data_IF_349274899857
#
_entry.id   IF_349274899857
#
_cell.length_a   1.000
_cell.length_b   1.000
_cell.length_c   1.000
_cell.angle_alpha   90.00
_cell.angle_beta   90.00
_cell.angle_gamma   90.00
#
_symmetry.space_group_name_H-M   'P 1'
#
loop_
_entity.id
_entity.type
_entity.pdbx_description
1 polymer ?
#
# COMPACT_ATOMS: atom_id res chain seq x y z
N UNK A 1 8.84 7.03 -1.90
CA UNK A 1 8.93 5.54 -2.03
C UNK A 1 8.15 4.67 -2.41
N UNK A 2 7.71 3.68 -3.48
CA UNK A 2 6.90 2.52 -3.33
C UNK A 2 7.16 1.53 -3.96
N UNK A 3 7.28 0.85 -2.89
CA UNK A 3 7.14 -1.26 -3.10
C UNK A 3 5.95 -1.97 -2.16
N UNK A 4 6.09 -2.96 -2.42
CA UNK A 4 5.75 -4.34 -1.73
C UNK A 4 6.29 -4.80 -0.48
N UNK A 5 5.65 -5.12 0.72
CA UNK A 5 6.73 -5.08 1.63
C UNK A 5 6.81 -6.85 1.70
N UNK A 6 7.70 -7.41 2.01
CA UNK A 6 8.39 -8.60 2.65
C UNK A 6 6.80 -9.20 3.64
N UNK A 7 6.65 -8.54 4.17
CA UNK A 7 5.45 -8.45 5.17
C UNK A 7 4.30 -8.39 5.00
N UNK A 8 3.76 -8.07 3.51
CA UNK A 8 2.95 -7.77 2.86
C UNK A 8 1.86 -8.82 3.65
N UNK A 9 0.47 -8.15 3.84
CA UNK A 9 -0.62 -8.79 4.40
C UNK A 9 -1.85 -9.06 3.55
N UNK A 10 -1.71 -8.40 2.10
CA UNK A 10 -2.22 -8.02 1.03
C UNK A 10 -1.62 -8.18 0.16
N UNK A 11 -2.49 -9.15 -1.28
CA UNK A 11 -1.93 -9.41 -2.67
C UNK A 11 -1.34 -8.44 -3.12
N UNK A 12 -1.98 -7.46 -3.14
CA UNK A 12 -1.01 -5.74 -3.73
C UNK A 12 -1.14 -4.93 -3.04
N UNK A 13 -0.19 -5.61 -1.51
CA UNK A 13 0.22 -4.48 0.03
C UNK A 13 1.13 -3.78 -0.82
N UNK A 14 0.53 -2.30 -1.49
CA UNK A 14 1.68 -1.72 -1.67
C UNK A 14 1.78 -0.87 -0.47
N UNK A 15 2.79 -0.14 0.05
CA UNK A 15 3.26 0.63 0.73
C UNK A 15 3.86 2.19 0.27
N UNK A 16 3.34 3.19 0.99
CA UNK A 16 4.12 4.54 0.00
C UNK A 16 5.01 5.09 1.53
N UNK A 17 6.19 5.27 1.58
CA UNK A 17 7.06 6.05 1.99
C UNK A 17 7.79 7.43 1.65
N UNK A 18 8.19 8.44 2.37
CA UNK A 18 8.80 9.47 1.87
C UNK A 18 10.18 8.70 2.03
N UNK A 19 11.03 9.20 1.35
CA UNK A 19 12.57 9.31 1.84
C UNK A 19 13.05 9.77 3.01
N UNK A 20 12.53 11.42 3.19
CA UNK A 20 13.57 11.99 4.29
C UNK A 20 12.11 11.54 5.25
N UNK A 21 12.61 11.22 7.14
CA UNK A 21 12.04 10.56 7.80
C UNK A 21 11.33 11.90 8.43
N UNK A 22 9.81 12.08 8.05
CA UNK A 22 8.77 12.14 8.76
C UNK A 22 7.79 11.91 9.61
N UNK A 23 7.11 11.84 9.79
CA UNK A 23 6.30 12.00 10.92
C UNK A 23 4.97 11.69 10.93
N UNK A 24 4.37 12.46 10.03
CA UNK A 24 3.15 12.86 9.66
C UNK A 24 2.51 13.58 8.66
N UNK A 25 1.54 13.17 7.87
CA UNK A 25 1.55 13.86 6.20
C UNK A 25 1.50 15.56 6.56
N UNK A 26 1.70 16.08 7.56
CA UNK A 26 1.53 17.64 7.71
C UNK A 26 3.14 18.11 7.39
N UNK A 27 3.87 17.07 7.61
CA UNK A 27 5.50 17.10 7.79
C UNK A 27 6.15 17.09 6.70
N UNK A 28 5.19 17.22 5.25
CA UNK A 28 5.84 16.98 3.77
C UNK A 28 5.68 18.35 3.54
N UNK A 29 7.33 18.79 3.06
CA UNK A 29 7.13 19.74 1.54
C UNK A 29 6.60 19.99 0.68
N UNK A 30 6.31 20.72 0.36
CA UNK A 30 5.48 21.46 -1.01
C UNK A 30 6.05 20.18 -2.08
N UNK A 31 7.35 20.26 -1.96
CA UNK A 31 7.60 19.20 -3.35
C UNK A 31 7.12 17.74 -3.20
N UNK A 32 7.71 16.97 -1.58
CA UNK A 32 7.04 15.85 -1.47
C UNK A 32 5.88 15.82 -1.56
N UNK A 33 4.99 16.43 -1.29
CA UNK A 33 3.57 16.48 -1.70
C UNK A 33 3.13 16.33 -3.08
N UNK A 34 3.59 17.17 -3.82
CA UNK A 34 3.52 16.89 -4.88
C UNK A 34 4.17 15.90 -5.66
N UNK A 35 5.18 15.33 -5.04
CA UNK A 35 5.61 13.67 -5.51
C UNK A 35 4.98 12.72 -5.08
N UNK A 36 3.97 13.03 -3.77
CA UNK A 36 3.29 12.26 -3.37
C UNK A 36 2.03 11.99 -3.92
N UNK A 37 1.41 12.95 -4.82
CA UNK A 37 0.46 12.79 -5.43
C UNK A 37 0.63 12.15 -6.72
N UNK A 38 1.87 12.24 -7.44
CA UNK A 38 2.51 11.80 -8.90
C UNK A 38 2.48 10.37 -8.41
N UNK A 39 3.34 9.82 -7.40
CA UNK A 39 3.60 8.40 -6.88
C UNK A 39 1.95 8.01 -6.60
N UNK A 40 1.27 8.49 -6.12
CA UNK A 40 -0.27 7.91 -5.75
C UNK A 40 -1.27 7.97 -7.09
N UNK A 41 -1.23 9.10 -8.49
CA UNK A 41 -1.98 8.59 -9.71
C UNK A 41 -1.37 7.51 -10.18
N UNK A 42 -0.14 7.14 -10.14
CA UNK A 42 0.95 6.02 -10.89
C UNK A 42 0.20 4.70 -10.26
N UNK A 43 -0.01 4.21 -9.00
CA UNK A 43 -0.22 3.01 -8.59
C UNK A 43 -1.65 2.98 -8.29
N UNK A 44 -2.16 3.69 -8.16
CA UNK A 44 -3.91 3.89 -8.57
C UNK A 44 -4.26 3.42 -10.34
N UNK A 45 -3.44 4.32 -10.94
CA UNK A 45 -4.02 3.37 -12.67
C UNK A 45 -3.19 2.35 -12.64
N UNK A 46 -1.76 1.73 -12.04
CA UNK A 46 -1.22 0.85 -12.48
C UNK A 46 -2.72 -0.22 -11.77
N UNK A 47 -3.28 -0.30 -10.55
CA UNK A 47 -4.12 -1.60 -9.90
C UNK A 47 -5.38 -1.23 -11.15
N UNK A 48 -6.03 -0.04 -11.58
CA UNK A 48 -7.35 -0.37 -12.95
C UNK A 48 -6.17 -0.87 -13.38
N UNK A 49 -5.57 -0.70 -14.66
CA UNK A 49 -4.76 -1.55 -15.83
C UNK A 49 -4.30 -3.02 -15.31
N UNK A 50 -3.97 -3.15 -14.35
CA UNK A 50 -3.65 -4.63 -13.70
C UNK A 50 -5.04 -5.88 -13.92
N UNK A 51 -5.90 -5.54 -14.06
CA UNK A 51 -7.25 -6.43 -14.26
C UNK A 51 -8.02 -5.60 -15.28
N UNK A 52 -7.88 -4.45 -15.86
CA UNK A 52 -9.01 -3.54 -16.22
C UNK A 52 -10.22 -3.65 -16.34
N UNK A 53 -10.08 -2.93 -14.92
CA UNK A 53 -11.38 -2.60 -14.29
C UNK A 53 -10.96 -1.47 -12.91
N UNK A 54 -12.38 -1.09 -12.64
CA UNK A 54 -11.65 -0.13 -11.27
C UNK A 54 -11.61 -0.73 -10.03
N UNK A 55 -10.06 -0.77 -10.09
CA UNK A 55 -9.51 -2.15 -8.72
C UNK A 55 -9.90 -1.58 -7.71
N UNK A 56 -11.19 -2.20 -6.57
CA UNK A 56 -11.06 -1.59 -5.24
C UNK A 56 -10.00 -2.17 -4.26
N UNK A 57 -9.61 -0.94 -3.26
CA UNK A 57 -8.68 -1.20 -2.30
C UNK A 57 -9.34 -0.02 -1.12
N UNK A 58 -8.90 -0.45 0.01
CA UNK A 58 -8.58 0.29 1.31
C UNK A 58 -7.47 1.23 1.21
N UNK A 59 -7.52 2.50 1.07
CA UNK A 59 -5.69 3.26 1.64
C UNK A 59 -5.90 3.91 3.23
N UNK A 60 -4.90 3.18 3.58
CA UNK A 60 -4.88 3.66 4.92
C UNK A 60 -3.42 4.98 5.22
N UNK A 61 -3.27 6.07 6.04
CA UNK A 61 -2.64 6.84 6.53
C UNK A 61 -1.92 6.27 7.90
N UNK A 62 -1.05 6.29 7.86
CA UNK A 62 0.12 5.06 9.06
C UNK A 62 0.92 6.74 9.36
N UNK A 63 0.42 7.46 10.74
CA UNK A 63 1.41 8.31 11.21
C UNK A 63 1.12 8.41 12.65
N UNK A 64 2.02 9.55 13.26
CA UNK A 64 2.27 9.84 14.52
C UNK A 64 0.95 9.86 15.24
N UNK A 65 0.44 9.82 16.31
CA UNK A 65 -0.62 10.45 17.07
C UNK A 65 -0.65 11.51 17.45
N UNK A 66 -1.96 12.47 17.26
CA UNK A 66 -2.26 13.62 17.46
C UNK A 66 -2.28 13.59 18.90
N UNK A 67 -1.82 13.28 19.69
CA UNK A 67 -1.88 13.70 21.22
C UNK A 67 -0.85 14.83 22.11
N UNK A 68 -0.52 15.29 20.55
CA UNK A 68 0.83 16.46 21.48
C UNK A 68 1.73 15.83 21.90
N UNK A 69 2.42 14.77 21.99
CA UNK A 69 3.34 13.68 22.47
C UNK A 69 4.46 13.38 20.79
N UNK A 70 6.19 13.73 21.24
CA UNK A 70 6.81 13.71 20.67
C UNK A 70 6.85 11.50 20.16
N UNK A 71 6.95 11.32 19.02
CA UNK A 71 7.26 10.11 17.94
C UNK A 71 8.23 9.79 17.20
N UNK A 72 9.48 10.34 17.57
CA UNK A 72 10.54 10.48 16.50
C UNK A 72 10.90 8.72 15.80
N UNK A 73 10.55 8.05 16.47
CA UNK A 73 10.62 6.41 15.49
C UNK A 73 9.66 6.20 15.16
N UNK A 74 8.33 7.12 15.01
CA UNK A 74 7.36 6.62 13.83
C UNK A 74 7.66 7.54 12.49
N UNK A 75 7.45 6.55 11.60
CA UNK A 75 7.87 6.40 9.88
C UNK A 75 6.40 7.12 9.26
N UNK A 76 6.05 8.27 8.89
CA UNK A 76 4.49 7.99 7.96
C UNK A 76 4.87 7.61 7.04
N UNK A 77 3.94 6.98 6.61
CA UNK A 77 3.50 5.67 5.33
C UNK A 77 1.79 5.62 5.25
N UNK A 78 1.46 5.01 4.00
CA UNK A 78 0.56 5.08 2.95
C UNK A 78 0.37 3.16 2.94
N UNK A 79 -0.35 2.87 3.34
CA UNK A 79 -0.37 0.92 2.97
C UNK A 79 -1.81 1.10 2.16
N UNK A 80 -1.96 0.28 1.22
CA UNK A 80 -3.14 0.02 0.47
C UNK A 80 -3.75 -1.73 0.94
N UNK A 81 -4.78 -1.76 1.10
CA UNK A 81 -5.08 -3.13 1.39
C UNK A 81 -6.27 -3.50 0.20
N UNK A 82 -5.91 -4.47 -0.62
CA UNK A 82 -6.35 -4.69 -1.92
C UNK A 82 -6.93 -6.06 -1.97
N UNK A 83 -8.65 -6.70 -2.17
CA UNK A 83 -9.09 -7.37 -1.94
C UNK A 83 -8.91 -8.34 -3.08
N UNK A 84 -8.31 -8.25 -4.97
CA UNK A 84 -7.97 -9.35 -5.12
C UNK A 84 -6.76 -10.03 -5.40
N UNK A 85 -6.49 -11.09 -5.84
CA UNK A 85 -5.49 -11.43 -5.56
C UNK A 85 -5.05 -12.10 -7.19
N UNK A 86 -6.53 -11.98 -8.12
CA UNK A 86 -5.91 -12.40 -9.39
C UNK A 86 -7.16 -11.79 -9.81
N UNK A 87 -7.56 -11.56 -11.34
CA UNK A 87 -8.84 -11.30 -11.96
C UNK A 87 -10.12 -11.77 -11.57
N UNK A 88 -10.89 -11.48 -11.05
CA UNK A 88 -12.35 -11.95 -10.48
C UNK A 88 -12.01 -12.54 -8.96
N UNK A 89 -10.91 -12.83 -8.78
CA UNK A 89 -10.61 -13.82 -7.25
C UNK A 89 -10.24 -12.69 -6.19
N UNK A 90 -11.44 -12.68 -5.16
CA UNK A 90 -11.56 -11.86 -4.35
C UNK A 90 -10.43 -12.82 -3.13
N UNK A 91 -9.83 -12.34 -2.39
CA UNK A 91 -9.23 -13.17 -1.11
C UNK A 91 -10.34 -12.61 0.12
N UNK A 92 -10.98 -13.59 0.71
CA UNK A 92 -11.75 -13.04 2.06
C UNK A 92 -10.88 -13.52 2.98
N UNK A 93 -10.71 -12.89 4.10
CA UNK A 93 -10.04 -13.33 5.49
C UNK A 93 -11.18 -13.82 6.12
N UNK A 94 -11.12 -15.26 6.29
CA UNK A 94 -11.42 -15.91 6.77
C UNK A 94 -11.02 -16.49 8.25
N UNK A 95 -11.55 -17.99 8.89
CA UNK A 95 -10.94 -18.21 10.16
C UNK A 95 -9.58 -18.02 10.57
N UNK A 96 -8.52 -18.30 9.64
CA UNK A 96 -7.11 -18.12 10.29
C UNK A 96 -6.97 -16.73 10.47
N UNK A 97 -7.48 -15.99 9.05
CA UNK A 97 -6.80 -14.73 9.48
C UNK A 97 -7.41 -13.71 10.66
N UNK A 98 -9.19 -14.41 10.99
CA UNK A 98 -9.63 -13.27 11.59
C UNK A 98 -9.36 -14.39 13.01
N UNK A 99 -9.57 -15.40 13.78
CA UNK A 99 -9.12 -16.06 14.59
C UNK A 99 -7.95 -16.42 14.84
N UNK A 100 -6.85 -16.47 14.02
CA UNK A 100 -5.71 -16.63 14.87
C UNK A 100 -4.68 -15.51 14.15
N UNK A 101 -4.99 -14.45 13.87
CA UNK A 101 -4.51 -13.25 13.49
C UNK A 101 -3.07 -13.31 11.85
N UNK A 102 -3.13 -14.68 11.83
CA UNK A 102 -2.32 -15.44 10.72
C UNK A 102 -2.55 -15.13 9.34
N UNK A 103 -1.83 -14.33 8.13
CA UNK A 103 -2.04 -14.32 7.04
C UNK A 103 -1.69 -15.01 5.95
N UNK A 104 -2.28 -15.68 5.03
CA UNK A 104 -1.62 -17.26 3.97
C UNK A 104 -2.12 -16.14 2.83
N UNK A 105 -0.64 -16.96 1.97
CA UNK A 105 -0.75 -16.31 0.61
C UNK A 105 -0.26 -17.60 -0.23
N UNK A 106 -1.08 -18.16 -1.23
CA UNK A 106 -0.82 -18.81 -2.33
C UNK A 106 0.33 -17.98 -3.52
N UNK A 107 1.18 -17.01 -3.16
CA UNK A 107 2.42 -16.29 -3.82
C UNK A 107 2.95 -15.48 -2.99
N UNK A 108 4.02 -14.86 -3.50
CA UNK A 108 5.13 -14.17 -2.64
C UNK A 108 4.94 -12.67 -2.85
N UNK A 109 5.13 -11.70 -2.34
CA UNK A 109 5.46 -10.31 -2.37
C UNK A 109 5.72 -10.03 -3.87
N UNK A 110 7.32 -10.90 -4.44
CA UNK A 110 8.06 -10.21 -5.11
C UNK A 110 7.30 -10.26 -6.62
N UNK A 111 6.49 -11.74 -6.67
CA UNK A 111 5.98 -11.93 -7.87
C UNK A 111 4.72 -10.68 -8.11
N UNK A 112 4.40 -10.38 -7.15
CA UNK A 112 2.89 -9.47 -6.82
C UNK A 112 3.81 -8.01 -7.34
N UNK A 113 4.78 -8.00 -6.57
CA UNK A 113 5.70 -6.36 -7.56
C UNK A 113 5.80 -6.27 -8.35
N UNK A 114 6.32 -7.60 -9.05
CA UNK A 114 6.50 -7.54 -10.62
C UNK A 114 5.61 -7.64 -11.15
N UNK A 115 4.53 -8.07 -10.63
CA UNK A 115 3.46 -7.93 -11.78
C UNK A 115 3.01 -6.34 -12.09
N UNK A 116 2.57 -5.87 -10.72
CA UNK A 116 2.63 -4.52 -10.81
C UNK A 116 3.45 -3.60 -11.41
N UNK A 117 4.65 -3.99 -11.57
CA UNK A 117 5.45 -3.08 -12.09
C UNK A 117 5.44 -3.13 -13.57
N UNK A 118 5.11 -4.52 -14.28
CA UNK A 118 4.66 -4.53 -15.37
C UNK A 118 3.62 -3.99 -16.11
N UNK A 119 2.24 -4.38 -15.04
CA UNK A 119 1.17 -3.28 -15.53
C UNK A 119 1.54 -2.22 -16.06
N UNK A 120 0.65 -1.63 -16.71
CA UNK A 120 0.77 -0.06 -17.97
C UNK A 120 0.47 1.03 -16.86
N UNK A 121 1.16 2.29 -16.88
CA UNK A 121 0.73 3.38 -16.57
C UNK A 121 -0.32 4.33 -17.47
N UNK A 122 -0.11 3.98 -18.47
CA UNK A 122 -1.21 4.46 -19.79
C UNK A 122 -2.27 4.56 -19.08
#
# INVERSE_FOLDING_TARGET
MCFLPIFARWPYGVHIYPKRHVEAIIDLSEDEVFMFASILKRVLKKFDNLFDMSFPYMMVLHQRPTDGKDYPYYHFHVEFYTPYREKGKVKYFASVEMGAGTVTFDYSPELKARELREAPET
#
